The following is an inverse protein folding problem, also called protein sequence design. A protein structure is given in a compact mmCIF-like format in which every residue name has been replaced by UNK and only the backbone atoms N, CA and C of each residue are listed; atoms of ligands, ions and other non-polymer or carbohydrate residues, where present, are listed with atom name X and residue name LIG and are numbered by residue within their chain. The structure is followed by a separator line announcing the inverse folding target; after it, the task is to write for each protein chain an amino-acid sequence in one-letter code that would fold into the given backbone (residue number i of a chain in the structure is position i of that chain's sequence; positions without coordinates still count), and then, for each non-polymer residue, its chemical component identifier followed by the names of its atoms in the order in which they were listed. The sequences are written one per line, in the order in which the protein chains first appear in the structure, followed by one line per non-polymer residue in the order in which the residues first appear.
data_IF_691336724356
#
_entry.id   IF_691336724356
#
_cell.length_a   1.000
_cell.length_b   1.000
_cell.length_c   1.000
_cell.angle_alpha   90.00
_cell.angle_beta   90.00
_cell.angle_gamma   90.00
#
_symmetry.space_group_name_H-M   'P 1'
#
loop_
_entity.id
_entity.type
_entity.pdbx_description
1 polymer ?
#
# COMPACT_ATOMS: atom_id res chain seq x y z
N UNK A 1 10.55 -3.24 -15.91
CA UNK A 1 9.30 -4.29 -16.54
C UNK A 1 8.86 -2.64 -17.43
N UNK A 2 8.56 -3.37 -18.83
CA UNK A 2 8.60 -1.89 -19.66
C UNK A 2 6.99 -2.37 -20.27
N UNK A 3 6.31 -2.34 -19.39
CA UNK A 3 4.85 -2.26 -19.86
C UNK A 3 3.96 -1.94 -18.40
N UNK A 4 3.07 -1.26 -18.78
CA UNK A 4 2.24 -0.43 -17.95
C UNK A 4 1.43 -1.68 -16.89
N UNK A 5 0.98 -1.31 -16.06
CA UNK A 5 0.09 -2.26 -14.39
C UNK A 5 -0.58 -1.30 -14.10
N UNK A 6 -1.43 -2.12 -13.59
CA UNK A 6 -2.28 -1.24 -12.40
C UNK A 6 -1.96 -2.12 -11.25
N UNK A 7 -1.79 -1.70 -9.93
CA UNK A 7 -2.00 -2.01 -8.95
C UNK A 7 -3.64 -1.86 -8.62
N UNK A 8 -4.12 -3.23 -8.10
CA UNK A 8 -5.57 -3.06 -8.20
C UNK A 8 -6.24 -3.90 -6.73
N UNK A 9 -5.06 -4.34 -6.05
CA UNK A 9 -5.21 -4.63 -4.39
C UNK A 9 -4.05 -4.83 -3.58
N UNK A 10 -3.82 -4.93 -2.73
CA UNK A 10 -2.66 -5.47 -1.72
C UNK A 10 -3.63 -6.48 -0.79
N UNK A 11 -3.29 -7.10 -0.39
CA UNK A 11 -3.35 -8.24 0.86
C UNK A 11 -2.40 -8.55 1.76
N UNK A 12 -2.69 -8.81 3.04
CA UNK A 12 -1.76 -9.51 4.57
C UNK A 12 -2.34 -10.87 5.01
N UNK A 13 -1.39 -11.33 5.33
CA UNK A 13 -1.86 -13.11 6.00
C UNK A 13 -3.04 -12.17 7.19
N UNK A 14 -3.91 -13.09 7.04
CA UNK A 14 -5.46 -12.98 7.88
C UNK A 14 -4.35 -13.04 9.45
N UNK A 15 -3.46 -13.67 10.21
CA UNK A 15 -2.76 -13.66 11.35
C UNK A 15 -2.16 -12.29 11.17
N UNK A 16 -2.24 -11.12 10.39
CA UNK A 16 -1.93 -9.62 10.59
C UNK A 16 -3.07 -8.60 9.95
N UNK A 17 -3.50 -8.57 9.43
CA UNK A 17 -4.77 -7.98 9.53
C UNK A 17 -6.09 -8.36 8.19
N UNK A 18 -7.20 -8.76 8.91
CA UNK A 18 -8.12 -8.82 7.89
C UNK A 18 -8.78 -8.29 7.20
N UNK A 19 -8.66 -6.83 6.60
CA UNK A 19 -8.58 -6.16 5.96
C UNK A 19 -7.75 -4.88 5.41
N UNK A 20 -7.65 -5.00 3.86
CA UNK A 20 -6.61 -4.13 3.85
C UNK A 20 -6.81 -3.34 2.11
N UNK A 21 -6.34 -1.65 2.42
CA UNK A 21 -6.98 -0.52 1.49
C UNK A 21 -5.81 0.44 1.36
N UNK A 22 -6.06 0.31 -0.53
CA UNK A 22 -5.11 1.33 -0.50
C UNK A 22 -5.15 3.04 -0.97
N UNK A 23 -4.40 3.66 -0.05
CA UNK A 23 -4.96 5.39 0.13
C UNK A 23 -4.20 5.80 -0.57
N UNK A 24 -4.96 7.10 -1.22
CA UNK A 24 -3.69 8.05 -1.71
C UNK A 24 -4.14 9.15 -0.47
N UNK A 25 -2.80 9.76 -0.59
CA UNK A 25 -2.61 11.60 0.47
C UNK A 25 -3.04 12.66 -0.91
N UNK A 26 -3.89 12.82 -0.72
CA UNK A 26 -4.05 14.58 -1.63
C UNK A 26 -4.41 15.74 -0.53
N UNK A 27 -3.90 16.77 -1.30
CA UNK A 27 -3.63 18.30 -0.62
C UNK A 27 -4.72 18.76 -1.06
N UNK A 28 -5.70 19.22 0.06
CA UNK A 28 -7.19 19.98 -0.51
C UNK A 28 -6.97 21.20 -0.97
N UNK A 29 -7.14 21.83 -1.49
CA UNK A 29 -7.57 23.11 -1.97
C UNK A 29 -7.55 24.65 -0.88
N UNK A 30 -7.59 24.13 0.51
CA UNK A 30 -7.67 24.64 1.74
C UNK A 30 -6.21 24.31 2.26
N UNK A 31 -5.50 23.56 2.47
CA UNK A 31 -4.37 23.00 2.46
C UNK A 31 -4.06 22.24 3.61
N UNK A 32 -5.00 21.67 3.75
CA UNK A 32 -5.20 20.11 4.59
C UNK A 32 -4.81 19.45 3.64
N UNK A 33 -4.57 18.30 4.97
CA UNK A 33 -4.00 16.65 3.95
C UNK A 33 -5.30 15.96 4.03
N UNK A 34 -5.57 15.49 2.96
CA UNK A 34 -6.88 14.08 2.94
C UNK A 34 -6.18 12.88 2.85
N UNK A 35 -7.10 11.78 2.95
CA UNK A 35 -6.73 10.33 2.20
C UNK A 35 -7.88 9.78 1.89
N UNK A 36 -7.45 9.49 0.93
CA UNK A 36 -8.91 8.77 -0.22
C UNK A 36 -8.52 7.58 -0.41
N UNK A 37 -9.48 6.37 0.07
CA UNK A 37 -9.17 4.91 -0.52
C UNK A 37 -9.44 5.45 -2.07
N UNK A 38 -8.22 4.27 -2.91
CA UNK A 38 -8.59 4.37 -3.93
C UNK A 38 -8.97 2.57 -4.75
N UNK A 39 -9.52 2.64 -5.65
CA UNK A 39 -9.55 1.09 -6.14
C UNK A 39 -8.47 0.73 -7.07
N UNK A 40 -7.93 1.33 -7.67
CA UNK A 40 -6.58 1.14 -8.82
C UNK A 40 -5.56 2.12 -8.80
N UNK A 41 -4.35 1.85 -8.57
CA UNK A 41 -3.28 3.22 -9.35
C UNK A 41 -2.38 2.56 -10.37
N UNK A 42 -2.40 3.21 -10.97
CA UNK A 42 -1.67 3.38 -12.54
C UNK A 42 -0.53 3.20 -12.01
N UNK A 43 0.30 2.47 -12.66
CA UNK A 43 1.34 2.27 -12.79
C UNK A 43 2.11 2.14 -14.13
N UNK A 44 2.82 3.70 -14.72
CA UNK A 44 3.54 3.90 -15.53
C UNK A 44 4.80 2.67 -15.96
N UNK A 45 5.03 2.10 -17.17
CA UNK A 45 6.31 1.45 -17.34
C UNK A 45 7.42 2.47 -17.28
N UNK A 46 8.51 2.42 -16.68
CA UNK A 46 9.81 3.11 -16.61
C UNK A 46 9.77 4.40 -15.64
N UNK A 47 8.46 4.49 -15.24
CA UNK A 47 8.46 5.56 -14.07
C UNK A 47 7.98 4.83 -12.62
N UNK A 48 8.72 5.23 -11.70
CA UNK A 48 9.02 4.56 -10.01
C UNK A 48 7.37 5.44 -9.31
N UNK A 49 6.77 4.55 -9.11
CA UNK A 49 5.73 4.63 -7.90
C UNK A 49 6.31 4.25 -7.09
N UNK A 50 6.18 5.24 -5.92
CA UNK A 50 6.78 5.18 -4.50
C UNK A 50 5.43 5.32 -3.09
N UNK A 51 5.25 3.84 -2.58
CA UNK A 51 4.05 3.82 -1.59
C UNK A 51 5.07 4.64 -0.30
N UNK A 52 4.68 5.44 -0.21
CA UNK A 52 5.03 6.40 0.89
C UNK A 52 4.15 7.42 1.54
N UNK A 53 4.07 7.75 3.10
CA UNK A 53 3.59 8.76 3.67
C UNK A 53 3.90 9.81 3.23
N UNK A 54 2.11 10.35 3.14
CA UNK A 54 1.99 11.74 2.22
C UNK A 54 2.45 11.47 0.60
N UNK A 55 1.97 10.69 0.12
CA UNK A 55 1.39 9.94 -1.14
C UNK A 55 0.88 8.52 -1.18
N UNK A 56 1.05 7.48 -1.66
CA UNK A 56 0.11 6.26 -1.81
C UNK A 56 0.86 5.77 -0.50
N UNK A 57 -0.12 4.79 0.35
CA UNK A 57 -0.35 3.83 1.33
C UNK A 57 -1.40 2.83 1.36
N UNK A 58 -0.56 1.55 2.08
CA UNK A 58 -1.22 0.72 2.05
C UNK A 58 -1.91 0.64 3.52
N UNK A 59 -3.31 0.63 4.22
CA UNK A 59 -3.92 0.53 5.26
C UNK A 59 -4.19 -0.72 5.62
N UNK A 60 -3.95 -1.07 6.95
CA UNK A 60 -4.14 -2.26 6.90
C UNK A 60 -5.39 -2.14 8.22
N UNK A 61 -6.16 -2.53 7.62
CA UNK A 61 -7.59 -2.74 8.88
C UNK A 61 -7.71 -3.73 9.66
N UNK A 62 -8.90 -3.42 10.44
CA UNK A 62 -8.86 -4.93 11.58
C UNK A 62 -7.53 -5.69 11.54
N UNK A 63 -6.55 -5.15 12.56
CA UNK A 63 -5.60 -5.91 12.52
C UNK A 63 -5.91 -7.14 13.78
N UNK A 64 -5.44 -8.05 13.21
CA UNK A 64 -5.75 -9.79 13.91
C UNK A 64 -4.71 -9.63 15.29
N UNK A 65 -3.80 -8.66 15.29
CA UNK A 65 -2.63 -8.73 16.35
C UNK A 65 -2.54 -7.47 16.27
N UNK A 66 -1.65 -6.68 16.92
CA UNK A 66 -0.79 -5.32 17.23
C UNK A 66 0.42 -5.68 16.72
N UNK A 67 0.99 -4.88 15.84
CA UNK A 67 2.31 -4.65 15.20
C UNK A 67 3.57 -4.70 15.87
N UNK A 68 4.23 -6.04 15.60
CA UNK A 68 5.71 -5.54 16.88
C UNK A 68 6.73 -4.95 16.06
N UNK A 69 6.94 -3.81 16.36
CA UNK A 69 8.29 -3.00 15.81
C UNK A 69 9.54 -4.15 15.94
N UNK A 70 10.53 -4.28 14.60
CA UNK A 70 11.01 -5.09 14.63
C UNK A 70 10.48 -6.78 13.51
N UNK A 71 9.52 -6.68 13.59
CA UNK A 71 8.55 -7.79 12.50
C UNK A 71 8.87 -7.61 11.34
N UNK A 72 8.54 -8.65 10.67
CA UNK A 72 8.53 -7.71 9.01
C UNK A 72 7.19 -8.86 8.62
N UNK A 73 6.38 -7.80 8.07
CA UNK A 73 4.84 -8.26 7.72
C UNK A 73 5.30 -9.06 5.88
N UNK A 74 4.54 -10.00 5.32
CA UNK A 74 4.64 -9.89 3.94
C UNK A 74 3.24 -9.26 3.37
N UNK A 75 3.38 -8.42 2.61
CA UNK A 75 2.73 -7.79 1.73
C UNK A 75 2.12 -8.06 0.42
N UNK A 76 1.77 -8.99 -0.32
CA UNK A 76 1.12 -9.34 -1.69
C UNK A 76 0.37 -7.81 -2.34
N UNK A 77 1.12 -7.34 -3.11
CA UNK A 77 0.51 -6.69 -3.98
C UNK A 77 0.04 -7.19 -5.39
N UNK A 78 -1.09 -6.95 -5.92
CA UNK A 78 -2.49 -7.53 -6.91
C UNK A 78 -2.22 -6.67 -8.04
N UNK A 79 -2.04 -6.81 -9.04
CA UNK A 79 -1.73 -5.99 -10.32
C UNK A 79 -3.01 -6.57 -11.25
N UNK A 80 -3.51 -5.58 -12.17
CA UNK A 80 -4.26 -5.83 -13.26
C UNK A 80 -4.43 -6.65 -13.91
N UNK A 81 -2.69 -7.14 -14.45
CA UNK A 81 -2.25 -7.96 -15.27
C UNK A 81 -2.51 -9.61 -15.11
N UNK A 82 -2.89 -9.39 -13.56
CA UNK A 82 -3.05 -10.65 -13.00
C UNK A 82 -1.68 -11.21 -12.07
N UNK A 83 -0.58 -10.40 -12.16
CA UNK A 83 0.50 -10.76 -11.46
C UNK A 83 0.18 -10.44 -10.07
N UNK A 84 0.95 -10.98 -9.16
CA UNK A 84 1.59 -10.58 -7.74
C UNK A 84 2.39 -10.63 -7.32
N UNK A 85 3.04 -9.65 -6.65
CA UNK A 85 4.53 -9.78 -6.30
C UNK A 85 4.49 -9.29 -4.15
N UNK A 86 5.16 -10.24 -4.26
CA UNK A 86 5.08 -10.17 -2.35
C UNK A 86 6.26 -9.12 -2.30
N UNK A 87 6.11 -8.23 -1.20
CA UNK A 87 6.98 -7.37 -0.43
C UNK A 87 6.81 -7.62 0.98
N UNK A 88 8.23 -7.87 1.28
CA UNK A 88 8.66 -7.48 3.02
C UNK A 88 9.09 -6.33 3.23
N UNK A 89 7.79 -5.80 4.31
CA UNK A 89 7.79 -4.77 4.97
C UNK A 89 8.38 -4.72 6.52
N UNK A 90 9.17 -4.17 7.14
CA UNK A 90 9.74 -4.35 8.08
C UNK A 90 8.76 -2.85 8.84
N UNK A 91 8.65 -3.40 10.08
CA UNK A 91 7.42 -2.94 10.62
C UNK A 91 8.64 -1.81 12.04
N UNK A 92 8.20 -0.52 11.50
CA UNK A 92 9.14 0.45 12.40
C UNK A 92 8.08 1.25 13.21
N UNK A 93 8.75 2.11 14.00
CA UNK A 93 8.31 2.92 14.77
C UNK A 93 7.63 4.25 14.36
N UNK A 94 8.58 4.52 13.17
CA UNK A 94 8.08 5.70 12.41
C UNK A 94 8.59 5.67 11.06
N UNK A 95 7.94 6.27 9.72
CA UNK A 95 7.52 5.72 8.74
C UNK A 95 9.39 6.64 8.48
N UNK A 96 9.89 5.35 7.03
CA UNK A 96 10.76 6.05 6.63
C UNK A 96 10.76 7.85 5.85
#
# INVERSE_FOLDING_TARGET
SSVDDTLVGASVDESVAMMTEVHETTTQADGSMGMQEIKSLDLKAGVKTELKPGGYHIMLMNLAKPLVVGETISVTLTFGSGATQVVEVPVLEEAP
#
